data_IF_691919860202
#
_entry.id   IF_691919860202
#
_cell.length_a   1.000
_cell.length_b   1.000
_cell.length_c   1.000
_cell.angle_alpha   90.00
_cell.angle_beta   90.00
_cell.angle_gamma   90.00
#
_symmetry.space_group_name_H-M   'P 1'
#
loop_
_entity.id
_entity.type
_entity.pdbx_description
1 polymer ?
#
# COMPACT_ATOMS: atom_id res chain seq x y z
N UNK A 1 20.20 7.47 2.73
CA UNK A 1 19.09 7.46 1.95
C UNK A 1 19.22 8.83 0.89
N UNK A 2 19.39 8.69 -0.52
CA UNK A 2 19.14 9.58 -1.47
C UNK A 2 17.69 10.33 -1.26
N UNK A 3 17.73 11.78 -1.74
CA UNK A 3 16.56 12.47 -0.94
C UNK A 3 15.02 12.04 -1.90
N UNK A 4 15.54 10.97 -3.42
CA UNK A 4 14.49 10.99 -4.13
C UNK A 4 13.54 9.35 -3.65
N UNK A 5 14.58 8.84 -3.09
CA UNK A 5 14.28 7.22 -2.24
C UNK A 5 13.37 7.96 -1.46
N UNK A 6 13.70 8.73 0.02
CA UNK A 6 13.07 8.83 1.03
C UNK A 6 11.75 9.68 0.30
N UNK A 7 11.49 10.26 -0.42
CA UNK A 7 9.79 10.60 -0.39
C UNK A 7 9.65 9.85 -1.60
N UNK A 8 9.95 8.80 -2.11
CA UNK A 8 9.29 7.54 -2.39
C UNK A 8 8.18 6.63 -1.27
N UNK A 9 9.52 6.26 -0.60
CA UNK A 9 9.17 5.69 0.99
C UNK A 9 8.03 6.17 1.49
N UNK A 10 8.62 7.59 1.69
CA UNK A 10 7.10 8.20 2.72
C UNK A 10 5.99 8.51 1.77
N UNK A 11 5.72 8.26 0.59
CA UNK A 11 4.44 8.33 -0.15
C UNK A 11 3.77 6.91 -0.61
N UNK A 12 4.58 5.87 -0.58
CA UNK A 12 4.27 4.08 -0.20
C UNK A 12 3.80 3.95 1.51
N UNK A 13 4.42 4.74 2.43
CA UNK A 13 3.77 4.19 3.59
C UNK A 13 2.50 5.58 3.98
N UNK A 14 2.13 6.76 2.96
CA UNK A 14 1.55 6.98 3.39
C UNK A 14 -0.19 7.06 3.79
N UNK A 15 -0.89 8.02 4.06
CA UNK A 15 -2.35 6.88 4.31
C UNK A 15 -3.04 7.17 2.52
N UNK A 16 -2.25 7.55 2.14
CA UNK A 16 -2.93 8.04 0.33
C UNK A 16 -4.51 8.18 0.71
N UNK A 17 -4.36 9.28 1.74
CA UNK A 17 -6.20 9.91 2.07
C UNK A 17 -5.94 10.96 0.96
N UNK A 18 -7.49 11.32 0.84
CA UNK A 18 -7.97 12.65 -0.31
C UNK A 18 -7.40 13.95 0.71
N UNK A 19 -6.94 13.61 1.52
CA UNK A 19 -6.46 14.65 2.47
C UNK A 19 -4.82 15.34 2.47
N UNK A 20 -4.30 14.26 1.75
CA UNK A 20 -2.53 14.11 1.96
C UNK A 20 -2.81 13.16 0.81
N UNK A 21 -3.03 13.35 -0.74
CA UNK A 21 -3.10 13.01 -1.44
C UNK A 21 -1.37 12.71 -2.25
N UNK A 22 -1.73 11.48 -2.63
CA UNK A 22 -0.15 11.13 -3.62
C UNK A 22 0.68 12.28 -4.41
N UNK A 23 1.83 12.71 -4.48
CA UNK A 23 1.83 13.90 -5.10
C UNK A 23 3.00 13.45 -5.86
N UNK A 24 3.87 12.03 -6.20
CA UNK A 24 4.79 11.31 -6.70
C UNK A 24 3.79 10.78 -8.29
N UNK A 25 4.34 10.58 -9.12
CA UNK A 25 3.78 9.25 -10.22
C UNK A 25 3.56 7.99 -9.21
N UNK A 26 1.92 7.57 -9.58
CA UNK A 26 2.18 6.42 -9.38
C UNK A 26 2.31 4.63 -10.37
N UNK A 27 2.73 3.94 -9.46
CA UNK A 27 3.36 3.01 -10.26
C UNK A 27 2.76 1.48 -9.58
N UNK A 28 2.93 0.33 -9.90
CA UNK A 28 2.97 -0.63 -9.19
C UNK A 28 3.35 -0.95 -7.73
N UNK A 29 4.16 -0.57 -7.33
CA UNK A 29 4.23 -0.26 -6.12
C UNK A 29 2.99 0.58 -5.48
N UNK A 30 2.70 1.33 -5.85
CA UNK A 30 1.45 2.16 -5.40
C UNK A 30 0.13 0.92 -5.30
N UNK A 31 0.03 0.50 -5.95
CA UNK A 31 -0.65 -0.67 -6.14
C UNK A 31 -0.65 -1.54 -5.15
N UNK A 32 0.28 -2.72 -4.70
CA UNK A 32 0.88 -2.92 -3.85
C UNK A 32 0.51 -2.56 -2.37
N UNK A 33 0.79 -0.92 -2.42
CA UNK A 33 0.59 -0.16 -1.05
C UNK A 33 -1.24 0.09 -0.75
N UNK A 34 -1.74 0.06 -1.76
CA UNK A 34 -3.08 0.23 -1.80
C UNK A 34 -3.71 -0.68 -1.71
N UNK A 35 -3.66 -2.05 -2.30
CA UNK A 35 -3.76 -3.59 -1.54
C UNK A 35 -3.82 -4.11 -0.17
N UNK A 36 -2.40 -3.58 0.02
CA UNK A 36 -2.18 -3.79 1.78
C UNK A 36 -2.60 -2.68 2.70
N UNK A 37 -3.58 -1.50 2.19
CA UNK A 37 -4.25 -0.93 2.94
C UNK A 37 -5.98 -1.53 2.86
N UNK A 38 -6.31 -2.13 2.04
CA UNK A 38 -7.37 -3.20 1.79
C UNK A 38 -7.54 -3.76 2.80
N UNK A 39 -6.65 -4.83 2.81
CA UNK A 39 -6.43 -5.44 4.18
C UNK A 39 -5.82 -5.06 5.27
N UNK A 40 -5.36 -3.96 5.73
CA UNK A 40 -5.45 -3.14 7.26
C UNK A 40 -6.55 -2.91 7.56
N UNK A 41 -7.35 -2.53 6.99
CA UNK A 41 -8.24 -2.02 7.21
C UNK A 41 -9.63 -2.46 7.09
N UNK A 42 -10.29 -3.83 6.73
CA UNK A 42 -10.62 -4.89 6.17
C UNK A 42 -11.92 -4.65 7.38
N UNK A 43 -11.93 -4.03 8.00
CA UNK A 43 -13.05 -4.17 9.47
C UNK A 43 -13.57 -2.40 9.24
N UNK A 44 -13.03 -1.50 8.28
CA UNK A 44 -13.61 -0.32 7.81
C UNK A 44 -14.08 0.18 6.68
N UNK A 45 -15.65 -0.48 6.16
CA UNK A 45 -16.08 -0.87 4.89
C UNK A 45 -15.90 0.37 3.94
N UNK A 46 -15.91 2.39 4.62
CA UNK A 46 -15.55 3.24 3.93
C UNK A 46 -14.08 3.13 3.17
N UNK A 47 -13.26 2.75 4.14
CA UNK A 47 -11.96 2.80 3.73
C UNK A 47 -11.58 1.79 2.44
N UNK A 48 -11.73 0.25 3.11
CA UNK A 48 -12.05 -0.45 1.66
C UNK A 48 -12.48 -0.32 0.59
N UNK A 49 -13.56 0.49 0.66
CA UNK A 49 -14.68 1.04 -0.69
C UNK A 49 -13.76 2.23 -1.29
N UNK A 50 -13.17 2.80 -0.70
CA UNK A 50 -12.38 3.91 -0.77
C UNK A 50 -10.70 3.37 -1.49
N UNK A 51 -10.22 2.48 -0.74
CA UNK A 51 -8.79 2.30 -1.38
C UNK A 51 -8.94 0.72 -2.67
N UNK A 52 -10.16 0.11 -2.55
CA UNK A 52 -10.41 -1.01 -3.79
C UNK A 52 -10.82 0.26 -4.97
N UNK A 53 -11.30 1.74 -4.70
CA UNK A 53 -11.74 2.53 -6.36
C UNK A 53 -10.24 3.07 -6.43
N UNK A 54 -9.50 3.04 -5.72
CA UNK A 54 -7.87 3.72 -6.00
C UNK A 54 -6.82 2.75 -6.26
N UNK A 55 -7.31 1.86 -6.18
CA UNK A 55 -6.76 0.32 -7.06
C UNK A 55 -7.10 -0.27 -8.17
N UNK A 56 -8.46 -0.48 -8.18
CA UNK A 56 -8.94 -0.63 -9.65
C UNK A 56 -8.93 0.75 -10.28
N UNK A 57 -8.53 1.90 -10.39
CA UNK A 57 -8.00 2.70 -11.49
C UNK A 57 -6.67 2.49 -12.09
N UNK A 58 -5.92 2.21 -10.90
CA UNK A 58 -4.26 1.47 -11.07
C UNK A 58 -4.58 0.35 -12.38
N UNK A 59 -4.98 -0.74 -11.55
CA UNK A 59 -5.54 -1.58 -12.39
C UNK A 59 -5.78 -1.52 -13.84
N UNK A 60 -6.60 -0.52 -14.17
CA UNK A 60 -7.16 -0.11 -15.04
C UNK A 60 -6.24 0.42 -16.18
N UNK A 61 -5.62 1.47 -15.30
CA UNK A 61 -3.95 2.35 -16.15
C UNK A 61 -3.06 1.50 -16.71
N UNK A 62 -2.87 -0.02 -16.16
CA UNK A 62 -1.18 -0.77 -16.28
C UNK A 62 -1.96 -1.66 -16.86
N UNK A 63 -3.23 -1.73 -17.24
CA UNK A 63 -4.30 -2.82 -18.33
C UNK A 63 -4.25 -4.00 -17.74
N UNK A 64 -4.58 -4.38 -16.51
CA UNK A 64 -4.15 -5.73 -15.54
C UNK A 64 -5.64 -6.20 -14.49
N UNK A 65 -6.31 -5.35 -14.94
CA UNK A 65 -7.74 -5.54 -14.40
C UNK A 65 -8.18 -6.55 -15.00
N UNK A 66 -8.38 -7.02 -16.24
CA UNK A 66 -8.93 -8.06 -16.71
C UNK A 66 -8.38 -9.40 -16.92
N UNK A 67 -6.87 -9.04 -16.38
CA UNK A 67 -5.84 -10.53 -16.19
C UNK A 67 -6.43 -10.84 -15.00
N UNK A 68 -5.46 -12.36 -14.49
CA UNK A 68 -5.13 -12.95 -13.31
C UNK A 68 -5.17 -12.06 -11.90
N UNK A 69 -4.15 -10.78 -12.03
CA UNK A 69 -4.07 -9.85 -10.78
C UNK A 69 -5.07 -9.07 -10.04
N UNK A 70 -5.81 -8.69 -11.39
CA UNK A 70 -7.42 -7.88 -11.50
C UNK A 70 -8.47 -8.70 -11.10
N UNK A 71 -8.40 -10.30 -11.72
CA UNK A 71 -9.42 -10.93 -11.20
C UNK A 71 -9.32 -11.24 -9.71
N UNK A 72 -7.93 -11.79 -9.10
CA UNK A 72 -7.62 -12.14 -8.13
C UNK A 72 -8.28 -10.75 -7.05
N UNK A 73 -7.87 -9.57 -7.14
CA UNK A 73 -8.65 -8.56 -6.41
C UNK A 73 -9.86 -8.60 -6.59
N UNK A 74 -10.84 -8.43 -7.34
CA UNK A 74 -12.06 -8.39 -7.75
C UNK A 74 -13.03 -9.56 -6.55
N UNK A 75 -12.16 -10.76 -6.49
CA UNK A 75 -12.77 -12.10 -5.86
C UNK A 75 -12.45 -12.26 -4.91
N UNK A 76 -11.06 -11.75 -3.88
CA UNK A 76 -11.17 -11.95 -2.58
C UNK A 76 -11.25 -11.20 -1.37
N UNK A 77 -11.84 -11.72 -0.13
CA UNK A 77 -12.29 -10.73 0.52
C UNK A 77 -11.34 -9.73 0.98
N UNK A 78 -11.37 -8.09 1.38
CA UNK A 78 -10.52 -7.90 2.40
C UNK A 78 -10.33 -8.19 3.68
N UNK A 79 -8.59 -8.13 3.66
CA UNK A 79 -8.38 -8.88 5.14
C UNK A 79 -7.52 -10.69 4.08
N UNK A 80 -7.52 -10.86 3.13
CA UNK A 80 -6.91 -12.13 2.21
C UNK A 80 -6.00 -11.66 1.51
N UNK A 81 -6.42 -10.37 0.86
CA UNK A 81 -5.73 -9.93 -0.34
C UNK A 81 -4.19 -10.27 -0.68
N UNK A 82 -3.28 -9.62 0.03
CA UNK A 82 -2.09 -9.98 0.32
C UNK A 82 -1.66 -11.03 0.23
N UNK A 83 -1.88 -12.04 1.71
CA UNK A 83 -1.80 -13.63 1.06
C UNK A 83 -2.12 -14.51 -0.02
N UNK A 84 -2.90 -13.89 -0.35
CA UNK A 84 -3.91 -14.45 -1.99
C UNK A 84 -2.65 -14.12 -2.88
N UNK A 85 -1.89 -12.72 -3.21
CA UNK A 85 -0.77 -12.54 -4.32
C UNK A 85 -0.07 -13.50 -4.54
N UNK A 86 0.42 -14.64 -3.61
CA UNK A 86 1.39 -15.95 -4.53
C UNK A 86 0.58 -16.58 -4.72
N UNK A 87 -0.68 -16.97 -5.03
CA UNK A 87 -2.12 -17.39 -5.69
C UNK A 87 -2.16 -17.31 -7.23
N UNK A 88 -1.51 -16.77 -7.71
CA UNK A 88 -1.90 -15.34 -8.76
C UNK A 88 -1.18 -16.19 -10.15
N UNK A 89 -2.16 -16.81 -11.18
CA UNK A 89 -1.87 -17.74 -12.28
C UNK A 89 -0.46 -17.07 -12.85
N UNK A 90 0.20 -17.87 -12.73
CA UNK A 90 1.70 -17.44 -13.95
C UNK A 90 1.05 -16.47 -15.16
N UNK A 91 1.79 -16.02 -16.20
CA UNK A 91 1.80 -16.10 -17.77
C UNK A 91 2.29 -16.60 -18.40
N UNK A 92 3.79 -17.10 -18.16
CA UNK A 92 4.65 -18.34 -18.62
C UNK A 92 4.74 -19.08 -18.64
N UNK A 93 3.85 -20.28 -19.59
CA UNK A 93 4.13 -21.55 -19.35
C UNK A 93 5.29 -22.17 -20.61
N UNK A 94 6.57 -22.44 -19.68
CA UNK A 94 7.71 -23.09 -19.82
C UNK A 94 7.81 -23.88 -18.85
N UNK A 95 8.08 -23.62 -17.42
CA UNK A 95 8.52 -24.88 -16.36
C UNK A 95 7.68 -25.00 -15.24
N UNK A 96 6.54 -25.02 -14.99
CA UNK A 96 6.12 -26.00 -13.61
C UNK A 96 7.09 -26.33 -12.88
N UNK A 97 8.11 -26.20 -13.18
CA UNK A 97 9.10 -26.90 -12.55
C UNK A 97 9.15 -25.77 -11.28
N UNK A 98 9.66 -24.12 -11.49
CA UNK A 98 9.59 -23.50 -10.76
C UNK A 98 8.43 -22.70 -9.66
N UNK A 99 7.54 -22.90 -10.14
CA UNK A 99 5.69 -22.47 -10.16
C UNK A 99 6.13 -22.38 -8.08
N UNK A 100 6.43 -23.49 -7.54
CA UNK A 100 6.57 -24.23 -6.14
C UNK A 100 7.63 -22.65 -5.72
N UNK A 101 8.76 -22.78 -6.11
CA UNK A 101 9.71 -21.65 -5.77
C UNK A 101 9.12 -20.37 -5.97
N UNK A 102 8.46 -19.57 -7.16
CA UNK A 102 8.24 -19.01 -6.78
C UNK A 102 6.88 -18.23 -5.87
N UNK A 103 5.85 -18.76 -5.93
CA UNK A 103 4.91 -18.72 -4.74
C UNK A 103 5.60 -18.80 -3.37
N UNK A 104 6.21 -19.48 -3.26
CA UNK A 104 7.22 -19.18 -1.92
C UNK A 104 8.13 -17.82 -1.69
N UNK A 105 8.65 -17.71 -2.71
CA UNK A 105 9.35 -16.55 -2.51
C UNK A 105 8.07 -15.10 -3.01
N UNK A 106 7.38 -15.14 -3.87
CA UNK A 106 6.52 -13.90 -3.42
C UNK A 106 5.54 -13.84 -2.37
N UNK A 107 5.16 -15.14 -1.50
CA UNK A 107 4.95 -15.16 -0.28
C UNK A 107 6.15 -14.42 0.81
N UNK A 108 7.23 -14.70 0.82
CA UNK A 108 7.89 -14.30 1.74
C UNK A 108 8.19 -12.62 1.42
N UNK A 109 8.48 -12.38 0.33
CA UNK A 109 8.62 -10.67 0.20
C UNK A 109 7.28 -10.10 0.13
N UNK A 110 5.61 -10.61 0.14
CA UNK A 110 4.54 -9.88 0.03
C UNK A 110 4.77 -9.98 1.75
N UNK A 111 4.90 -10.80 2.56
CA UNK A 111 4.91 -11.21 3.99
C UNK A 111 6.19 -9.75 4.66
N UNK A 112 7.31 -9.54 4.14
CA UNK A 112 8.26 -8.92 4.58
C UNK A 112 7.76 -7.38 4.27
N UNK A 113 7.24 -7.44 2.74
CA UNK A 113 6.62 -6.01 2.36
C UNK A 113 5.95 -4.89 3.45
N UNK A 114 4.81 -6.23 3.98
CA UNK A 114 3.98 -6.00 4.87
C UNK A 114 4.22 -5.23 6.40
N UNK A 115 5.36 -5.77 6.59
CA UNK A 115 6.04 -5.86 7.98
C UNK A 115 6.94 -4.47 7.68
N UNK A 116 7.64 -4.26 6.77
CA UNK A 116 8.21 -3.13 6.35
C UNK A 116 7.01 -1.67 6.24
N UNK A 117 5.71 -2.03 6.03
CA UNK A 117 4.91 -0.96 5.70
C UNK A 117 3.91 -0.62 7.09
N UNK A 118 3.70 -2.14 8.09
CA UNK A 118 3.35 -1.69 8.70
C UNK A 118 4.35 -0.62 10.24
N UNK A 119 5.02 -0.89 10.31
CA UNK A 119 6.34 0.11 10.76
C UNK A 119 6.96 1.28 10.04
N UNK A 120 6.35 1.38 9.33
CA UNK A 120 6.31 2.66 7.84
C UNK A 120 5.06 3.71 8.31
N UNK A 121 3.87 2.89 8.25
CA UNK A 121 2.44 3.77 8.78
C UNK A 121 2.18 3.64 10.06
N UNK A 122 2.50 2.67 11.01
CA UNK A 122 2.25 2.70 12.64
C UNK A 122 1.51 4.17 13.02
N UNK A 123 2.11 5.18 12.82
CA UNK A 123 1.63 6.39 13.08
C UNK A 123 0.71 7.16 12.36
N UNK A 124 0.21 6.76 11.86
CA UNK A 124 -1.27 7.02 11.37
C UNK A 124 -2.20 6.59 11.56
N UNK A 125 -2.36 5.47 12.54
CA UNK A 125 -3.46 4.47 13.24
C UNK A 125 -3.56 5.51 14.50
N UNK A 126 -3.13 6.42 14.93
CA UNK A 126 -3.18 7.06 16.17
C UNK A 126 -4.37 8.14 16.33
N UNK A 127 -5.13 7.39 17.24
CA UNK A 127 -6.46 8.08 17.10
C UNK A 127 -6.98 9.36 18.16
N UNK A 128 -6.31 9.26 19.03
CA UNK A 128 -6.42 10.16 20.09
C UNK A 128 -5.10 10.57 20.86
N UNK A 129 -4.06 10.50 20.32
CA UNK A 129 -2.72 11.22 20.52
C UNK A 129 -1.83 9.72 20.43
N UNK A 130 -0.64 9.90 20.45
CA UNK A 130 0.78 9.16 20.60
C UNK A 130 0.77 8.14 22.10
N UNK A 131 0.77 7.10 21.47
CA UNK A 131 1.05 6.19 22.46
C UNK A 131 2.36 6.48 23.88
N UNK A 132 1.48 6.57 25.08
CA UNK A 132 2.15 7.02 26.11
C UNK A 132 1.95 8.35 26.34
N UNK A 133 1.37 9.62 25.87
CA UNK A 133 0.89 10.58 25.98
C UNK A 133 0.67 10.93 27.29
N UNK A 134 -0.36 9.63 27.90
CA UNK A 134 -1.19 9.54 29.10
C UNK A 134 -0.29 9.73 30.32
N UNK A 135 1.44 8.78 30.02
CA UNK A 135 1.95 8.64 31.42
C UNK A 135 2.15 9.58 31.97
N UNK A 136 2.28 9.87 33.37
CA UNK A 136 2.40 10.66 34.60
C UNK A 136 3.50 10.78 34.88
N UNK A 137 4.45 9.70 34.98
CA UNK A 137 5.81 9.43 35.46
C UNK A 137 6.66 10.49 33.74
N UNK A 138 7.24 11.49 34.10
CA UNK A 138 8.15 12.21 33.01
C UNK A 138 9.08 11.68 32.16
N UNK A 139 9.51 10.73 32.44
CA UNK A 139 11.25 10.19 32.66
C UNK A 139 10.42 9.24 31.54
N UNK A 140 9.89 7.97 32.04
CA UNK A 140 9.38 7.24 31.13
C UNK A 140 8.21 7.38 30.10
N UNK A 141 7.46 8.53 29.77
CA UNK A 141 6.76 9.10 28.98
C UNK A 141 8.42 9.79 27.91
N UNK A 142 9.21 10.61 28.05
CA UNK A 142 9.96 10.73 27.54
C UNK A 142 11.12 9.87 26.82
N UNK A 143 11.44 8.65 27.38
CA UNK A 143 11.81 7.40 26.93
C UNK A 143 10.76 6.70 25.92
N UNK A 144 9.35 6.57 26.19
CA UNK A 144 8.86 6.06 25.22
C UNK A 144 8.99 6.95 24.10
N UNK A 145 8.51 8.70 24.28
CA UNK A 145 8.45 9.33 22.94
C UNK A 145 9.88 9.34 21.90
N UNK A 146 10.75 9.43 22.90
CA UNK A 146 12.06 9.44 21.78
C UNK A 146 12.15 7.90 21.32
N UNK A 147 11.77 6.94 21.90
CA UNK A 147 11.82 5.60 21.09
C UNK A 147 11.04 5.13 19.90
N UNK A 148 9.60 5.88 20.13
CA UNK A 148 8.61 5.96 19.00
C UNK A 148 9.34 7.19 17.90
N UNK A 149 9.45 8.04 18.34
CA UNK A 149 9.94 9.64 17.61
C UNK A 149 10.72 9.83 16.93
N UNK A 150 11.87 9.19 17.73
CA UNK A 150 13.62 9.22 16.95
C UNK A 150 13.87 8.22 16.71
N UNK A 151 14.26 7.11 17.45
CA UNK A 151 15.15 6.02 17.85
C UNK A 151 14.45 5.06 16.28
N UNK A 152 13.19 4.80 16.26
CA UNK A 152 12.38 3.77 15.56
C UNK A 152 12.42 4.72 14.38
N UNK A 153 11.88 6.18 13.90
CA UNK A 153 12.11 6.68 13.08
C UNK A 153 13.44 6.77 12.28
N UNK A 154 14.47 6.39 12.87
CA UNK A 154 16.07 6.84 12.25
C UNK A 154 16.36 5.42 11.82
N UNK A 155 16.08 4.57 12.83
CA UNK A 155 15.64 3.07 11.95
C UNK A 155 15.44 2.60 10.71
N UNK A 156 14.15 3.16 10.75
CA UNK A 156 12.93 3.05 10.00
C UNK A 156 13.51 4.01 8.34
N UNK A 157 14.33 5.13 8.37
CA UNK A 157 15.27 5.71 7.14
C UNK A 157 15.89 4.79 6.59
N UNK A 158 16.88 3.74 7.27
CA UNK A 158 17.75 2.82 6.82
C UNK A 158 16.68 1.74 5.96
N UNK A 159 16.06 1.01 6.52
CA UNK A 159 15.41 -0.19 6.31
C UNK A 159 13.98 -0.24 5.32
N UNK A 160 13.50 0.96 5.23
CA UNK A 160 12.44 1.17 4.73
C UNK A 160 13.05 1.36 2.94
N UNK A 161 13.88 1.13 2.52
CA UNK A 161 14.61 1.34 1.25
C UNK A 161 13.76 -0.17 0.37
N UNK A 162 14.05 -1.77 1.84
CA UNK A 162 13.91 -2.52 1.43
C UNK A 162 12.39 -2.23 0.22
N UNK A 163 11.44 -1.46 0.86
CA UNK A 163 10.19 -1.55 -0.39
C UNK A 163 10.71 -1.49 -1.39
N UNK A 164 11.89 -0.76 -1.90
CA UNK A 164 11.69 -0.32 -3.24
C UNK A 164 12.12 -1.54 -3.84
N UNK A 165 13.17 -2.43 -3.46
CA UNK A 165 14.03 -3.46 -3.57
C UNK A 165 12.86 -4.43 -3.90
N UNK A 166 12.02 -4.83 -2.99
CA UNK A 166 10.75 -6.03 -2.75
C UNK A 166 9.91 -5.58 -4.06
N UNK A 167 9.64 -4.27 -4.16
CA UNK A 167 8.95 -4.27 -5.28
C UNK A 167 8.98 -4.42 -6.86
N UNK A 168 10.50 -4.10 -6.82
CA UNK A 168 11.01 -4.01 -8.37
C UNK A 168 10.76 -6.06 -8.45
N UNK A 169 10.97 -7.24 -7.25
CA UNK A 169 11.21 -8.42 -7.64
C UNK A 169 9.35 -8.67 -7.80
N UNK A 170 8.82 -8.51 -6.72
CA UNK A 170 7.08 -8.36 -7.18
C UNK A 170 6.95 -8.33 -8.14
N UNK A 171 6.71 -6.92 -9.23
CA UNK A 171 6.55 -6.36 -10.27
C UNK A 171 7.09 -7.91 -11.19
N UNK A 172 8.37 -7.88 -11.04
CA UNK A 172 8.92 -8.85 -12.50
C UNK A 172 8.41 -10.71 -11.85
N UNK A 173 8.29 -11.03 -10.59
CA UNK A 173 7.21 -12.34 -10.47
C UNK A 173 5.78 -12.12 -10.90
N UNK A 174 5.32 -10.80 -10.48
CA UNK A 174 3.83 -11.18 -10.56
C UNK A 174 2.78 -10.70 -12.00
N UNK A 175 4.09 -9.66 -12.65
CA UNK A 175 3.62 -9.00 -13.98
C UNK A 175 4.19 -9.66 -15.13
N UNK A 176 5.86 -10.18 -14.68
CA UNK A 176 6.53 -10.51 -15.77
C UNK A 176 7.15 -9.51 -16.72
N UNK A 177 6.99 -8.23 -16.77
CA UNK A 177 7.22 -6.96 -17.21
C UNK A 177 8.06 -5.79 -16.11
N UNK A 178 9.33 -5.86 -16.72
CA UNK A 178 10.20 -4.75 -15.78
C UNK A 178 10.02 -3.33 -16.25
N UNK A 179 9.04 -2.97 -17.12
CA UNK A 179 8.27 -1.28 -17.23
C UNK A 179 6.96 -1.42 -17.01
N UNK A 180 6.67 -0.86 -16.06
CA UNK A 180 4.99 -0.89 -16.10
C UNK A 180 5.18 1.22 -15.86
N UNK A 181 4.27 1.77 -16.80
CA UNK A 181 4.27 3.00 -16.67
C UNK A 181 4.16 3.68 -15.53
N UNK A 182 4.55 4.77 -14.90
CA UNK A 182 3.87 5.26 -13.64
C UNK A 182 2.64 6.73 -14.30
N UNK A 183 1.92 6.99 -13.84
CA UNK A 183 0.89 7.93 -14.20
C UNK A 183 0.40 8.91 -12.73
N UNK A 184 0.68 10.29 -13.52
CA UNK A 184 0.63 11.02 -12.27
C UNK A 184 -1.19 11.08 -12.04
N UNK A 185 -1.36 11.65 -10.31
CA UNK A 185 -2.89 11.60 -10.20
C UNK A 185 -3.92 12.03 -11.06
N UNK A 186 -3.52 13.44 -11.50
CA UNK A 186 -4.15 14.04 -12.54
C UNK A 186 -4.51 13.18 -13.69
N UNK A 187 -3.51 12.19 -14.54
CA UNK A 187 -4.28 11.53 -15.61
C UNK A 187 -5.28 10.53 -15.10
N UNK A 188 -4.74 9.93 -13.64
CA UNK A 188 -5.84 8.72 -13.25
C UNK A 188 -7.22 9.11 -13.00
N UNK A 189 -7.15 10.37 -12.54
CA UNK A 189 -8.32 11.12 -12.20
C UNK A 189 -9.24 11.04 -13.62
N UNK A 190 -8.63 11.61 -14.47
CA UNK A 190 -9.28 12.51 -15.56
C UNK A 190 -9.81 11.14 -16.96
N UNK A 191 -8.82 10.03 -16.52
CA UNK A 191 -9.37 8.94 -17.44
C UNK A 191 -8.95 7.51 -17.45
N UNK A 192 -9.04 7.30 -15.56
CA UNK A 192 -9.53 6.21 -15.15
C UNK A 192 -10.05 5.59 -14.07
N UNK A 193 -11.15 7.03 -13.36
CA UNK A 193 -11.52 6.99 -12.18
C UNK A 193 -11.30 6.55 -11.17
N UNK A 194 -9.99 7.16 -11.00
CA UNK A 194 -9.19 7.29 -9.85
C UNK A 194 -10.29 8.49 -9.01
N UNK A 195 -10.09 7.80 -7.37
CA UNK A 195 -11.53 9.77 -6.89
C UNK A 195 -10.62 10.19 -6.63
N UNK A 196 -11.38 11.49 -6.91
CA UNK A 196 -11.11 12.86 -7.10
C UNK A 196 -10.60 13.31 -5.68
N UNK A 197 -9.10 13.87 -4.90
CA UNK A 197 -9.54 14.17 -3.75
C UNK A 197 -9.85 15.36 -3.27
N UNK A 198 -10.39 16.60 -4.53
CA UNK A 198 -10.75 17.49 -3.95
C UNK A 198 -12.63 17.71 -4.15
N UNK A 199 -12.81 16.09 -4.71
CA UNK A 199 -14.12 16.21 -4.75
C UNK A 199 -15.00 15.50 -3.16
N UNK A 200 -15.67 16.33 -2.72
CA UNK A 200 -16.19 16.20 -1.20
C UNK A 200 -17.17 15.14 -0.98
N UNK A 201 -17.39 14.26 -2.30
CA UNK A 201 -18.08 13.10 -1.93
C UNK A 201 -16.86 11.58 -1.35
N UNK A 202 -15.90 11.92 -1.92
CA UNK A 202 -14.59 10.84 -1.84
C UNK A 202 -14.14 11.22 -0.37
N UNK A 203 -14.01 12.81 -0.08
CA UNK A 203 -13.52 12.78 1.35
C UNK A 203 -14.52 12.60 2.65
N UNK A 204 -15.89 12.78 2.17
CA UNK A 204 -16.47 12.10 3.13
C UNK A 204 -16.78 9.86 3.04
N UNK A 205 -16.84 9.51 1.64
CA UNK A 205 -16.77 8.62 2.25
C UNK A 205 -15.29 8.35 2.67
N UNK A 206 -14.18 8.79 2.39
CA UNK A 206 -13.01 8.53 3.20
C UNK A 206 -13.46 8.56 4.90
N UNK A 207 -13.72 9.80 5.37
CA UNK A 207 -14.22 9.71 6.66
C UNK A 207 -15.05 8.96 7.38
N UNK A 208 -15.65 8.00 6.10
CA UNK A 208 -16.85 7.16 7.08
C UNK A 208 -18.64 8.22 7.25
N UNK A 209 -18.06 9.50 6.84
CA UNK A 209 -19.41 10.13 6.78
C UNK A 209 -20.63 10.19 5.44
N UNK A 210 -20.23 9.32 4.79
CA UNK A 210 -20.97 9.13 3.73
C UNK A 210 -22.15 8.18 3.70
N UNK A 211 -23.31 8.86 3.70
CA UNK A 211 -24.63 8.13 4.09
C UNK A 211 -24.62 6.76 3.45
N UNK A 212 -24.75 5.38 4.02
CA UNK A 212 -25.15 4.32 3.22
C UNK A 212 -26.79 4.77 2.67
N UNK A 213 -26.01 4.46 0.88
CA UNK A 213 -27.16 4.70 -0.14
C UNK A 213 -27.68 3.23 -0.12
#
# INVERSE_FOLDING_TARGET
MNTSDQVRVNQLTSPYSPFDAPQLPLDFSDYLSLLWRIDRHADQPNLVRYYLRCARALASAFEFDNRSLGRMVRTTEPGLLYATLSNVPFRETGRLMDAAARKSAIDQLVRLRADVLAIGAYQHDWVVGWPGSGILDPELRERIFATLFTALRSQYSHFGRLLLVIDIVLQELLMGTRRLADYSLGILIDHYDYPDPEDPEVRDLYRGDALDW
#
